data_IF_686460216790
#
_entry.id   IF_686460216790
#
_cell.length_a   1.000
_cell.length_b   1.000
_cell.length_c   1.000
_cell.angle_alpha   90.00
_cell.angle_beta   90.00
_cell.angle_gamma   90.00
#
_symmetry.space_group_name_H-M   'P 1'
#
loop_
_entity.id
_entity.type
_entity.pdbx_description
1 polymer ?
#
# COMPACT_ATOMS: atom_id res chain seq x y z
N UNK A 1 8.28 -13.09 -55.72
CA UNK A 1 7.18 -13.17 -55.30
C UNK A 1 7.43 -14.02 -53.37
N UNK A 2 7.46 -12.99 -52.61
CA UNK A 2 7.25 -13.16 -51.25
C UNK A 2 6.61 -14.43 -50.42
N UNK A 3 7.00 -15.46 -49.94
CA UNK A 3 6.40 -15.96 -48.94
C UNK A 3 7.51 -15.74 -47.95
N UNK A 4 6.99 -14.86 -46.73
CA UNK A 4 7.35 -14.94 -45.36
C UNK A 4 6.58 -15.25 -44.13
N UNK A 5 6.06 -16.40 -44.55
CA UNK A 5 4.62 -17.00 -42.95
C UNK A 5 5.19 -17.65 -42.06
N UNK A 6 7.03 -17.64 -42.21
CA UNK A 6 7.75 -17.90 -40.61
C UNK A 6 7.99 -17.23 -39.91
N UNK A 7 7.18 -16.33 -39.55
CA UNK A 7 7.00 -15.24 -38.09
C UNK A 7 6.63 -16.16 -37.08
N UNK A 8 6.12 -17.27 -36.43
CA UNK A 8 5.74 -17.74 -35.47
C UNK A 8 6.40 -16.72 -34.19
N UNK A 9 5.47 -16.12 -33.67
CA UNK A 9 5.54 -15.56 -32.71
C UNK A 9 6.05 -16.03 -31.05
N UNK A 10 7.30 -16.08 -31.06
CA UNK A 10 7.29 -16.69 -29.66
C UNK A 10 7.25 -16.02 -28.35
N UNK A 11 6.74 -14.74 -28.23
CA UNK A 11 6.41 -13.81 -27.44
C UNK A 11 5.30 -14.19 -26.62
N UNK A 12 4.84 -15.17 -26.79
CA UNK A 12 3.38 -15.55 -25.97
C UNK A 12 3.95 -16.77 -24.56
N UNK A 13 4.00 -16.02 -23.13
CA UNK A 13 4.43 -17.09 -22.54
C UNK A 13 3.15 -17.63 -22.40
N UNK A 14 3.70 -19.19 -22.64
CA UNK A 14 2.47 -20.65 -22.66
C UNK A 14 2.51 -20.55 -21.10
N UNK A 15 1.42 -19.73 -20.11
CA UNK A 15 1.26 -20.45 -19.35
C UNK A 15 0.88 -21.70 -18.82
N UNK A 16 1.66 -22.69 -18.06
CA UNK A 16 1.73 -23.40 -17.36
C UNK A 16 0.36 -23.61 -16.65
N UNK A 17 -0.41 -24.54 -16.81
CA UNK A 17 -2.05 -24.54 -16.74
C UNK A 17 -1.68 -25.66 -15.32
N UNK A 18 -0.43 -24.87 -14.00
CA UNK A 18 -0.55 -25.43 -13.10
C UNK A 18 -1.83 -26.06 -12.49
N UNK A 19 -2.04 -27.45 -12.21
CA UNK A 19 -2.78 -27.98 -11.32
C UNK A 19 -3.60 -26.90 -10.24
N UNK A 20 -4.37 -26.29 -10.75
CA UNK A 20 -4.97 -24.89 -9.46
C UNK A 20 -5.69 -26.21 -8.50
N UNK A 21 -5.15 -26.95 -7.70
CA UNK A 21 -6.01 -27.06 -6.41
C UNK A 21 -6.88 -26.32 -6.29
N UNK A 22 -8.37 -26.19 -6.36
CA UNK A 22 -9.39 -25.57 -6.46
C UNK A 22 -9.75 -25.26 -4.58
N UNK A 23 -8.14 -24.50 -4.07
CA UNK A 23 -8.07 -24.23 -2.66
C UNK A 23 -8.48 -22.37 -3.29
N UNK A 24 -10.16 -22.02 -2.71
CA UNK A 24 -10.33 -21.03 -3.23
C UNK A 24 -9.78 -19.81 -1.89
N UNK A 25 -8.49 -19.30 -2.47
CA UNK A 25 -7.42 -18.37 -2.17
C UNK A 25 -8.31 -17.11 -1.61
N UNK A 26 -9.77 -17.04 -2.15
CA UNK A 26 -10.13 -15.77 -1.39
C UNK A 26 -11.20 -16.76 0.11
N UNK A 27 -11.38 -17.68 -0.13
CA UNK A 27 -11.84 -18.31 1.41
C UNK A 27 -11.00 -18.33 2.58
N UNK A 28 -9.35 -18.92 1.91
CA UNK A 28 -8.38 -19.02 2.94
C UNK A 28 -8.32 -17.62 3.40
N UNK A 29 -8.19 -16.51 2.37
CA UNK A 29 -7.95 -14.95 2.62
C UNK A 29 -8.92 -14.28 3.59
N UNK A 30 -10.16 -14.51 3.55
CA UNK A 30 -11.26 -14.15 4.64
C UNK A 30 -11.77 -15.05 6.01
N UNK A 31 -10.63 -15.87 6.18
CA UNK A 31 -10.42 -16.85 7.28
C UNK A 31 -9.00 -16.29 8.12
N UNK A 32 -8.27 -15.84 7.44
CA UNK A 32 -7.06 -15.55 7.50
C UNK A 32 -6.77 -14.10 8.62
N UNK A 33 -7.85 -13.32 7.57
CA UNK A 33 -8.38 -12.07 8.29
C UNK A 33 -8.98 -11.68 9.15
N UNK A 34 -10.20 -12.64 9.22
CA UNK A 34 -10.80 -13.05 10.87
C UNK A 34 -9.87 -13.14 11.74
N UNK A 35 -8.83 -14.45 11.46
CA UNK A 35 -7.83 -14.83 12.86
C UNK A 35 -6.94 -13.91 12.80
N UNK A 36 -6.14 -13.08 12.19
CA UNK A 36 -5.35 -12.11 12.39
C UNK A 36 -5.79 -11.18 13.09
N UNK A 37 -7.33 -10.55 13.05
CA UNK A 37 -8.59 -9.77 14.15
C UNK A 37 -8.39 -10.32 15.53
N UNK A 38 -8.78 -11.15 15.49
CA UNK A 38 -8.74 -12.36 16.59
C UNK A 38 -7.76 -12.29 17.66
N UNK A 39 -6.82 -12.98 16.89
CA UNK A 39 -5.37 -13.11 17.78
C UNK A 39 -4.63 -12.28 17.63
N UNK A 40 -4.47 -11.15 17.47
CA UNK A 40 -4.34 -9.67 17.71
C UNK A 40 -5.09 -8.98 18.87
N UNK A 41 -6.04 -9.67 19.25
CA UNK A 41 -7.14 -8.81 20.17
C UNK A 41 -6.56 -9.36 21.70
N UNK A 42 -6.27 -8.51 22.40
CA UNK A 42 -5.90 -8.85 23.75
C UNK A 42 -6.88 -9.38 24.63
N UNK A 43 -8.20 -9.87 24.01
CA UNK A 43 -8.98 -10.86 24.75
C UNK A 43 -8.77 -12.64 24.56
N UNK A 44 -8.11 -12.54 23.07
CA UNK A 44 -7.38 -13.92 23.04
C UNK A 44 -6.52 -14.92 24.12
N UNK A 45 -5.83 -13.85 24.35
CA UNK A 45 -4.62 -14.16 25.44
C UNK A 45 -5.13 -14.29 26.55
N UNK A 46 -6.00 -13.60 27.17
CA UNK A 46 -7.06 -14.04 28.34
C UNK A 46 -7.58 -15.17 28.32
N UNK A 47 -8.67 -14.98 27.61
CA UNK A 47 -8.95 -16.54 27.24
C UNK A 47 -7.92 -17.79 27.39
N UNK A 48 -7.23 -17.72 26.80
CA UNK A 48 -5.86 -18.39 26.82
C UNK A 48 -5.65 -19.14 28.31
N UNK A 49 -5.23 -17.85 28.57
CA UNK A 49 -4.65 -17.85 29.74
C UNK A 49 -5.56 -18.54 31.15
N UNK A 50 -6.90 -17.93 31.03
CA UNK A 50 -7.85 -18.59 32.10
C UNK A 50 -8.06 -20.16 31.66
N UNK A 51 -8.15 -20.63 30.35
CA UNK A 51 -8.11 -22.16 30.11
C UNK A 51 -7.01 -23.13 30.67
N UNK A 52 -5.65 -22.58 30.64
CA UNK A 52 -4.81 -22.72 31.03
C UNK A 52 -5.15 -23.08 32.67
N UNK A 53 -4.98 -22.01 33.05
CA UNK A 53 -5.38 -22.21 34.78
C UNK A 53 -6.57 -23.13 34.83
N UNK A 54 -7.72 -23.11 34.35
CA UNK A 54 -8.48 -23.94 34.62
C UNK A 54 -8.32 -25.12 34.17
N UNK A 55 -7.41 -25.76 33.47
CA UNK A 55 -6.96 -26.75 33.09
C UNK A 55 -6.10 -27.71 34.42
N UNK A 56 -5.29 -26.64 34.52
CA UNK A 56 -4.19 -26.97 35.83
C UNK A 56 -5.10 -27.06 37.45
N UNK A 57 -6.05 -26.18 37.42
CA UNK A 57 -7.10 -26.51 38.81
C UNK A 57 -7.46 -27.84 38.76
N UNK A 58 -8.71 -28.63 37.69
CA UNK A 58 -9.32 -29.29 37.20
C UNK A 58 -8.40 -30.90 37.60
N UNK A 59 -7.15 -30.68 36.51
CA UNK A 59 -6.49 -31.73 37.14
C UNK A 59 -5.73 -31.61 38.68
N UNK A 60 -5.12 -30.66 39.43
CA UNK A 60 -4.82 -30.80 40.68
C UNK A 60 -6.07 -31.02 41.47
N UNK A 61 -7.26 -30.94 41.39
CA UNK A 61 -8.66 -31.41 42.25
C UNK A 61 -8.67 -33.07 42.15
N UNK A 62 -8.88 -33.19 40.48
CA UNK A 62 -9.41 -34.64 40.24
C UNK A 62 -8.24 -35.42 40.74
N UNK A 63 -7.55 -35.58 41.60
CA UNK A 63 -5.98 -36.43 42.58
C UNK A 63 -6.40 -37.76 42.43
N UNK A 64 -7.99 -38.43 42.45
CA UNK A 64 -8.28 -39.77 41.79
C UNK A 64 -8.19 -40.23 40.50
N UNK A 65 -8.44 -39.55 39.39
CA UNK A 65 -8.16 -39.81 37.78
C UNK A 65 -6.82 -38.96 37.06
N UNK A 66 -6.29 -38.00 38.03
CA UNK A 66 -4.94 -37.49 37.15
C UNK A 66 -4.40 -37.85 35.74
N UNK A 67 -5.95 -36.95 35.02
CA UNK A 67 -6.08 -37.34 33.36
C UNK A 67 -4.00 -36.67 32.60
N UNK A 68 -3.70 -35.42 33.35
CA UNK A 68 -2.64 -35.39 32.81
C UNK A 68 -1.92 -34.59 34.70
N UNK A 69 -0.91 -35.74 34.63
CA UNK A 69 0.03 -35.69 35.99
C UNK A 69 0.88 -33.95 35.77
N UNK A 70 1.51 -33.54 36.51
CA UNK A 70 2.89 -32.98 36.63
C UNK A 70 3.83 -33.88 35.72
N UNK A 71 4.42 -33.60 34.69
CA UNK A 71 4.50 -31.98 33.89
C UNK A 71 3.51 -31.69 32.76
N UNK A 72 1.99 -32.16 33.16
CA UNK A 72 1.55 -31.51 31.97
C UNK A 72 1.61 -32.13 30.31
N UNK A 73 1.69 -33.31 30.16
CA UNK A 73 2.18 -34.03 28.83
C UNK A 73 1.21 -33.52 27.60
N UNK A 74 -0.33 -33.61 28.15
CA UNK A 74 -1.16 -33.49 27.60
C UNK A 74 -0.89 -31.54 27.00
N UNK A 75 -1.44 -30.62 28.17
CA UNK A 75 -0.92 -29.71 27.80
C UNK A 75 -0.04 -29.29 26.14
N UNK A 76 0.94 -29.78 27.38
CA UNK A 76 2.23 -29.55 26.46
C UNK A 76 2.32 -30.12 24.57
N UNK A 77 1.62 -31.29 25.03
CA UNK A 77 0.96 -31.80 23.42
C UNK A 77 0.28 -31.10 22.33
N UNK A 78 -0.59 -30.35 23.42
CA UNK A 78 -1.96 -29.21 22.58
C UNK A 78 -0.71 -27.73 22.24
N UNK A 79 0.22 -27.13 23.10
CA UNK A 79 0.56 -26.10 22.63
C UNK A 79 1.58 -26.36 21.50
N UNK A 80 2.42 -27.51 21.23
CA UNK A 80 3.25 -27.80 20.51
C UNK A 80 2.67 -28.22 19.08
N UNK A 81 1.67 -29.11 19.68
CA UNK A 81 0.56 -28.93 17.62
C UNK A 81 0.01 -27.27 17.73
N UNK A 82 -0.16 -26.43 18.26
CA UNK A 82 -0.67 -25.82 18.33
C UNK A 82 0.10 -24.04 17.39
N UNK A 83 1.36 -24.67 18.34
CA UNK A 83 2.40 -23.70 17.66
C UNK A 83 3.14 -24.24 16.24
N UNK A 84 2.92 -25.36 16.01
CA UNK A 84 3.18 -26.02 14.41
C UNK A 84 2.33 -25.42 13.82
N UNK A 85 1.26 -25.62 14.14
CA UNK A 85 0.13 -25.22 12.96
C UNK A 85 0.29 -23.27 13.13
N UNK A 86 0.50 -22.36 13.47
CA UNK A 86 0.17 -21.45 13.84
C UNK A 86 1.53 -20.96 12.95
N UNK A 87 2.63 -21.12 12.63
CA UNK A 87 3.34 -20.64 11.89
C UNK A 87 3.24 -20.65 10.42
N UNK A 88 2.16 -21.92 9.66
CA UNK A 88 1.90 -21.79 8.21
C UNK A 88 0.76 -21.02 8.17
N UNK A 89 -0.03 -20.45 9.25
CA UNK A 89 -1.33 -19.83 9.31
C UNK A 89 -0.75 -18.47 9.54
N UNK A 90 0.31 -17.73 9.84
CA UNK A 90 1.09 -16.66 9.93
C UNK A 90 1.52 -16.42 9.23
N UNK A 91 2.00 -17.46 8.67
CA UNK A 91 3.04 -17.28 7.01
C UNK A 91 1.49 -16.80 5.66
N UNK A 92 0.81 -17.22 5.88
CA UNK A 92 -0.25 -17.11 5.08
C UNK A 92 -0.93 -15.56 5.43
N UNK A 93 -1.15 -15.36 6.17
CA UNK A 93 -1.20 -13.74 6.98
C UNK A 93 -0.86 -12.88 6.47
N UNK A 94 0.53 -13.45 6.59
CA UNK A 94 1.72 -12.30 6.26
C UNK A 94 1.91 -12.12 4.82
N UNK A 95 1.71 -13.11 4.05
CA UNK A 95 1.85 -12.99 2.71
C UNK A 95 0.61 -12.30 1.95
N UNK A 96 -0.01 -12.02 2.89
CA UNK A 96 -1.38 -11.43 2.36
C UNK A 96 -1.33 -9.87 2.73
N UNK A 97 -1.04 -9.68 3.83
CA UNK A 97 -0.55 -8.36 4.61
C UNK A 97 0.56 -7.62 3.59
N UNK A 98 1.62 -8.33 2.88
CA UNK A 98 2.21 -7.58 2.04
C UNK A 98 1.99 -7.49 0.75
N UNK A 99 1.40 -8.45 0.28
CA UNK A 99 0.74 -8.02 -1.19
C UNK A 99 0.00 -7.19 -1.28
N UNK A 100 -1.26 -6.83 0.18
CA UNK A 100 -2.07 -5.40 0.26
C UNK A 100 -0.98 -4.38 0.35
N UNK A 101 0.22 -4.15 1.02
CA UNK A 101 0.72 -3.37 1.05
C UNK A 101 1.82 -2.64 0.24
N UNK A 102 2.45 -3.76 -0.69
CA UNK A 102 2.69 -3.65 -2.06
C UNK A 102 2.04 -3.01 -3.11
N UNK A 103 0.73 -2.92 -2.96
CA UNK A 103 -0.49 -2.85 -3.99
C UNK A 103 -0.61 -1.18 -3.82
N UNK A 104 -0.32 -0.64 -2.26
CA UNK A 104 -0.65 0.69 -1.74
C UNK A 104 0.56 1.30 -1.91
N UNK A 105 1.84 0.72 -1.57
CA UNK A 105 3.18 1.40 -2.22
C UNK A 105 3.25 1.83 -3.61
N UNK A 106 2.79 0.80 -4.27
CA UNK A 106 2.83 0.95 -5.89
C UNK A 106 2.02 2.39 -6.35
N UNK A 107 0.82 2.35 -5.82
CA UNK A 107 -0.17 3.53 -5.80
C UNK A 107 0.39 4.83 -5.21
N UNK A 108 1.44 5.14 -4.11
CA UNK A 108 1.51 6.06 -3.66
C UNK A 108 2.71 6.39 -4.34
N UNK A 109 3.74 5.58 -4.77
CA UNK A 109 4.91 5.78 -6.60
C UNK A 109 3.73 6.53 -7.22
N UNK A 110 2.57 6.11 -8.06
CA UNK A 110 2.31 6.22 -8.56
C UNK A 110 1.76 7.95 -8.19
N UNK A 111 1.40 8.03 -7.98
CA UNK A 111 0.71 9.16 -7.64
C UNK A 111 1.50 10.14 -7.21
N UNK A 112 2.87 9.82 -6.36
CA UNK A 112 4.19 11.19 -6.42
C UNK A 112 4.42 11.46 -7.75
N UNK A 113 4.61 10.33 -8.53
CA UNK A 113 5.38 10.81 -10.09
C UNK A 113 4.33 11.63 -10.54
N UNK A 114 3.18 11.22 -10.62
CA UNK A 114 2.23 12.42 -11.05
C UNK A 114 2.08 13.73 -10.14
N UNK A 115 2.22 13.62 -9.34
CA UNK A 115 2.64 15.08 -8.49
C UNK A 115 3.53 15.75 -8.91
N UNK A 116 4.88 15.08 -9.03
CA UNK A 116 5.96 15.58 -9.56
C UNK A 116 5.84 16.09 -10.61
N UNK A 117 5.37 15.71 -11.76
CA UNK A 117 4.97 16.34 -13.13
C UNK A 117 4.00 17.54 -13.10
N UNK A 118 3.16 17.62 -12.30
CA UNK A 118 2.28 18.51 -12.51
C UNK A 118 3.07 19.87 -11.79
N UNK A 119 3.82 19.57 -11.07
CA UNK A 119 4.76 20.38 -10.09
C UNK A 119 5.44 21.19 -11.07
N UNK A 120 5.73 20.74 -11.82
CA UNK A 120 7.03 20.34 -13.05
C UNK A 120 6.20 21.62 -14.22
N UNK A 121 5.38 20.92 -14.63
CA UNK A 121 4.38 21.57 -15.15
C UNK A 121 4.07 22.85 -14.91
N UNK A 122 3.47 23.34 -13.77
CA UNK A 122 3.17 24.24 -13.23
C UNK A 122 3.99 25.60 -13.14
N UNK A 123 5.34 24.98 -12.39
CA UNK A 123 6.33 25.55 -12.85
C UNK A 123 6.95 26.35 -13.48
N UNK A 124 7.05 25.13 -15.03
CA UNK A 124 7.15 25.88 -16.35
C UNK A 124 6.11 27.39 -16.69
N UNK A 125 4.82 26.50 -16.63
CA UNK A 125 3.83 27.41 -16.83
C UNK A 125 4.22 29.07 -16.08
N UNK A 126 4.69 29.04 -14.81
CA UNK A 126 4.39 29.99 -14.13
C UNK A 126 6.04 30.93 -14.17
N UNK A 127 7.07 30.13 -15.32
CA UNK A 127 8.33 30.53 -15.60
C UNK A 127 7.78 31.55 -16.66
N UNK A 128 6.74 30.53 -17.66
CA UNK A 128 6.54 31.18 -18.96
C UNK A 128 5.31 32.53 -18.66
N UNK A 129 4.85 32.66 -17.78
CA UNK A 129 3.78 33.82 -17.42
C UNK A 129 4.34 34.80 -16.68
N UNK A 130 5.42 34.72 -15.88
CA UNK A 130 6.80 35.32 -15.21
C UNK A 130 7.35 36.25 -16.50
N UNK A 131 7.83 35.74 -17.75
CA UNK A 131 8.55 36.10 -18.39
C UNK A 131 7.66 37.32 -19.03
N UNK A 132 6.25 36.83 -19.74
CA UNK A 132 5.39 37.52 -20.37
C UNK A 132 4.84 38.93 -19.62
N UNK A 133 4.60 38.54 -18.36
CA UNK A 133 4.40 39.68 -17.16
C UNK A 133 5.35 40.67 -17.59
N UNK A 134 6.57 40.15 -16.87
CA UNK A 134 7.85 41.20 -17.09
C UNK A 134 8.12 41.67 -18.94
N UNK A 135 7.51 41.20 -19.32
CA UNK A 135 7.43 42.19 -20.74
C UNK A 135 6.99 43.16 -20.85
N UNK A 136 5.59 42.99 -20.16
CA UNK A 136 4.36 43.85 -20.43
C UNK A 136 4.18 44.80 -19.45
N UNK A 137 5.32 44.66 -18.09
CA UNK A 137 5.19 45.93 -16.94
C UNK A 137 7.04 46.77 -16.87
N UNK A 138 7.55 46.39 -18.27
CA UNK A 138 8.79 48.01 -18.51
C UNK A 138 8.24 49.11 -17.69
N UNK A 139 9.07 49.37 -16.17
CA UNK A 139 8.20 51.12 -15.99
C UNK A 139 9.25 51.79 -17.24
N UNK A 140 10.15 51.69 -17.80
CA UNK A 140 10.47 52.70 -18.89
C UNK A 140 9.59 52.64 -20.09
N UNK A 141 8.78 51.56 -20.45
CA UNK A 141 7.93 51.54 -21.54
C UNK A 141 6.68 52.54 -20.82
N UNK A 142 6.00 52.16 -19.95
CA UNK A 142 5.14 53.28 -19.10
C UNK A 142 5.98 54.94 -19.12
N UNK A 143 6.62 55.19 -19.09
CA UNK A 143 7.44 56.26 -18.75
C UNK A 143 7.59 57.08 -20.49
N UNK A 144 8.27 56.34 -21.20
CA UNK A 144 8.23 56.83 -22.05
C UNK A 144 6.72 57.11 -22.90
N UNK A 145 6.32 56.23 -22.78
CA UNK A 145 4.27 56.43 -23.30
C UNK A 145 4.08 57.59 -22.37
N UNK A 146 4.51 57.86 -21.13
CA UNK A 146 4.23 59.21 -20.64
C UNK A 146 4.53 60.44 -20.72
N UNK A 147 5.49 60.15 -21.19
CA UNK A 147 6.49 61.52 -21.75
C UNK A 147 6.35 61.48 -23.61
N UNK A 148 5.68 60.52 -24.07
CA UNK A 148 5.18 60.90 -25.14
C UNK A 148 3.60 61.65 -25.27
N UNK A 149 3.29 61.53 -24.45
CA UNK A 149 1.59 61.75 -24.14
C UNK A 149 2.05 63.30 -23.91
N UNK A 150 3.12 63.92 -23.02
CA UNK A 150 3.02 64.83 -21.93
C UNK A 150 3.83 66.09 -22.86
N UNK A 151 4.53 65.26 -24.03
CA UNK A 151 4.96 66.04 -24.88
C UNK A 151 4.09 66.90 -25.86
N UNK A 152 3.35 65.52 -26.46
CA UNK A 152 2.52 65.80 -27.25
C UNK A 152 0.94 66.93 -27.00
N UNK A 153 0.62 67.01 -25.74
CA UNK A 153 -0.16 67.81 -25.04
C UNK A 153 0.75 68.95 -24.63
N UNK A 154 1.90 69.23 -24.47
CA UNK A 154 2.54 70.39 -24.48
C UNK A 154 2.35 71.59 -25.76
N UNK A 155 3.03 70.46 -26.84
CA UNK A 155 3.22 70.73 -28.52
C UNK A 155 1.34 71.38 -28.79
N UNK A 156 0.20 70.93 -28.30
CA UNK A 156 -0.77 71.33 -28.71
C UNK A 156 -1.25 72.55 -27.37
N UNK A 157 -0.38 73.18 -26.72
CA UNK A 157 -0.98 74.41 -25.79
C UNK A 157 -0.15 75.41 -26.51
N UNK A 158 0.81 75.13 -26.78
CA UNK A 158 2.01 76.01 -27.67
C UNK A 158 1.12 76.85 -28.90
N UNK A 159 -0.04 76.19 -29.37
CA UNK A 159 -0.46 76.51 -31.16
C UNK A 159 -1.62 77.37 -30.44
#
# INVERSE_FOLDING_TARGET
MSDASARQRLDTPRTSRGLSLGLDVEAVGRVSENIARFLGTGRYLAMQTVFVIVWIILNLSAVSLQWDPYPFILLNLAFSTQAAYAAPLILLAQNRQENRDRVSLEEDRRRAEQTKADTEYLARELAALRLAVGEVTTRDYLRRELEELHDAIAALREK
#
